data_IF_070564980553
#
_entry.id   IF_070564980553
#
_cell.length_a   1.000
_cell.length_b   1.000
_cell.length_c   1.000
_cell.angle_alpha   90.00
_cell.angle_beta   90.00
_cell.angle_gamma   90.00
#
_symmetry.space_group_name_H-M   'P 1'
#
loop_
_entity.id
_entity.type
_entity.pdbx_description
1 polymer ?
#
# COMPACT_ATOMS: atom_id res chain seq x y z
N UNK A 1 -37.43 44.42 2.61
CA UNK A 1 -38.25 44.60 2.10
C UNK A 1 -38.77 42.85 1.95
N UNK A 2 -40.18 42.44 2.19
CA UNK A 2 -40.65 41.35 2.09
C UNK A 2 -41.42 41.06 1.19
N UNK A 3 -41.41 39.91 -0.53
CA UNK A 3 -41.65 40.04 -1.51
C UNK A 3 -42.36 39.14 -1.01
N UNK A 4 -43.63 39.20 -1.12
CA UNK A 4 -44.66 38.36 -1.14
C UNK A 4 -45.08 37.68 -2.47
N UNK A 5 -44.49 36.27 -2.78
CA UNK A 5 -44.41 35.39 -3.93
C UNK A 5 -45.93 35.03 -3.77
N UNK A 6 -46.46 35.03 -4.81
CA UNK A 6 -48.12 34.70 -4.71
C UNK A 6 -48.27 33.43 -4.91
N UNK A 7 -49.27 32.84 -4.11
CA UNK A 7 -49.46 31.26 -4.36
C UNK A 7 -49.35 30.56 -5.01
N UNK A 8 -49.32 31.20 -6.37
CA UNK A 8 -49.71 30.04 -7.64
C UNK A 8 -48.43 30.06 -7.91
N UNK A 9 -47.05 30.60 -7.73
CA UNK A 9 -45.82 30.22 -7.84
C UNK A 9 -45.52 29.14 -6.87
N UNK A 10 -45.50 28.83 -6.13
CA UNK A 10 -45.24 28.09 -5.43
C UNK A 10 -46.00 26.43 -5.63
N UNK A 11 -46.76 26.16 -5.75
CA UNK A 11 -47.91 24.96 -6.54
C UNK A 11 -46.99 24.81 -8.17
N UNK A 12 -46.81 25.26 -9.08
CA UNK A 12 -46.10 25.02 -10.00
C UNK A 12 -44.31 24.40 -10.21
N UNK A 13 -44.34 25.43 -8.99
CA UNK A 13 -42.65 24.84 -8.40
C UNK A 13 -42.66 23.30 -7.71
N UNK A 14 -43.43 22.95 -6.69
CA UNK A 14 -43.54 21.68 -6.59
C UNK A 14 -43.93 20.31 -7.45
N UNK A 15 -44.75 21.07 -8.54
CA UNK A 15 -45.25 19.76 -9.50
C UNK A 15 -44.04 19.55 -10.71
N UNK A 16 -43.05 20.97 -10.91
CA UNK A 16 -42.02 20.47 -11.71
C UNK A 16 -41.19 19.47 -10.89
N UNK A 17 -40.99 19.98 -9.40
CA UNK A 17 -39.74 19.15 -8.63
C UNK A 17 -40.07 17.37 -8.79
N UNK A 18 -41.32 17.19 -8.47
CA UNK A 18 -42.19 15.80 -8.18
C UNK A 18 -42.03 14.90 -9.91
N UNK A 19 -42.12 15.97 -11.03
CA UNK A 19 -41.53 15.06 -12.41
C UNK A 19 -40.62 14.85 -12.65
N UNK A 20 -39.26 15.57 -12.19
CA UNK A 20 -38.00 15.12 -12.55
C UNK A 20 -37.78 14.17 -10.95
N UNK A 21 -38.32 14.17 -10.07
CA UNK A 21 -37.88 12.83 -9.58
C UNK A 21 -38.39 11.83 -9.70
N UNK A 22 -39.68 11.63 -9.94
CA UNK A 22 -40.10 10.45 -10.89
C UNK A 22 -39.08 9.96 -12.35
N UNK A 23 -38.92 11.16 -13.32
CA UNK A 23 -38.51 10.56 -14.50
C UNK A 23 -37.07 10.12 -13.86
N UNK A 24 -36.48 10.95 -13.05
CA UNK A 24 -34.84 10.02 -12.81
C UNK A 24 -35.01 8.65 -12.19
N UNK A 25 -36.01 8.73 -11.43
CA UNK A 25 -36.15 6.94 -10.93
C UNK A 25 -36.54 6.13 -11.70
N UNK A 26 -37.82 6.56 -12.70
CA UNK A 26 -37.68 5.76 -13.69
C UNK A 26 -36.16 5.42 -14.93
N UNK A 27 -35.97 6.41 -15.20
CA UNK A 27 -34.51 5.68 -15.74
C UNK A 27 -33.57 5.27 -15.26
N UNK A 28 -33.60 5.75 -13.61
CA UNK A 28 -32.52 4.16 -13.10
C UNK A 28 -32.94 2.94 -13.31
N UNK A 29 -34.34 2.69 -12.95
CA UNK A 29 -34.92 0.98 -13.01
C UNK A 29 -34.69 1.22 -14.48
N UNK A 30 -34.87 1.56 -15.24
CA UNK A 30 -35.08 1.22 -16.76
C UNK A 30 -33.87 1.29 -17.69
N UNK A 31 -32.40 0.97 -16.78
CA UNK A 31 -31.84 0.29 -17.00
C UNK A 31 -30.70 1.40 -18.60
N UNK A 32 -31.05 2.40 -18.76
CA UNK A 32 -30.38 3.24 -19.58
C UNK A 32 -28.66 3.57 -19.16
N UNK A 33 -28.28 2.71 -19.11
CA UNK A 33 -26.10 2.35 -19.24
C UNK A 33 -25.98 3.46 -20.51
N UNK A 34 -25.67 4.49 -20.59
CA UNK A 34 -25.00 5.24 -21.37
C UNK A 34 -23.65 5.02 -20.88
N UNK A 35 -23.18 4.08 -21.65
CA UNK A 35 -21.65 3.99 -22.37
C UNK A 35 -21.02 4.94 -22.93
N UNK A 36 -20.20 5.54 -22.51
CA UNK A 36 -19.19 6.59 -23.40
C UNK A 36 -18.54 5.44 -24.31
N UNK A 37 -18.57 5.46 -25.46
CA UNK A 37 -17.46 5.04 -26.43
C UNK A 37 -16.04 5.83 -26.63
N UNK A 38 -15.12 4.85 -25.76
CA UNK A 38 -13.96 5.59 -26.23
C UNK A 38 -13.44 5.16 -27.52
N UNK A 39 -13.81 5.74 -28.18
CA UNK A 39 -12.80 5.22 -29.41
C UNK A 39 -11.76 5.62 -29.74
N UNK A 40 -10.22 5.01 -30.02
CA UNK A 40 -9.54 5.36 -30.73
C UNK A 40 -8.09 6.03 -30.04
N UNK A 41 -7.55 5.12 -29.57
CA UNK A 41 -5.91 5.55 -29.27
C UNK A 41 -4.80 4.14 -29.79
N UNK A 42 -4.69 4.28 -31.02
CA UNK A 42 -3.22 3.44 -31.53
C UNK A 42 -1.89 3.98 -30.92
N UNK A 43 -1.56 2.71 -30.58
CA UNK A 43 -0.05 3.22 -30.09
C UNK A 43 0.88 1.79 -30.49
N UNK A 44 1.58 1.57 -31.59
CA UNK A 44 2.52 1.41 -32.10
C UNK A 44 3.74 0.20 -30.64
N UNK A 45 3.59 -1.47 -31.34
CA UNK A 45 4.17 -2.36 -30.83
C UNK A 45 5.69 -2.00 -31.63
N UNK A 46 7.00 -1.62 -30.53
CA UNK A 46 8.19 -1.90 -30.84
C UNK A 46 8.41 -3.48 -30.32
N UNK A 47 9.45 -3.92 -31.35
CA UNK A 47 10.09 -4.88 -31.72
C UNK A 47 11.21 -4.72 -31.13
N UNK A 48 12.29 -5.61 -30.01
CA UNK A 48 13.26 -5.11 -29.00
C UNK A 48 13.44 -6.14 -30.00
N UNK A 49 15.35 -5.91 -30.50
CA UNK A 49 15.88 -7.08 -31.52
C UNK A 49 17.05 -7.61 -29.86
N UNK A 50 16.98 -8.90 -29.53
CA UNK A 50 17.93 -9.39 -28.83
C UNK A 50 19.61 -9.77 -29.70
N UNK A 51 20.69 -9.06 -28.95
CA UNK A 51 21.67 -9.80 -29.50
C UNK A 51 22.31 -9.90 -28.00
N UNK A 52 23.56 -11.44 -28.36
CA UNK A 52 23.87 -11.72 -27.35
C UNK A 52 24.78 -11.75 -26.70
N UNK A 53 24.89 -11.19 -24.62
CA UNK A 53 26.59 -11.39 -24.37
C UNK A 53 26.36 -13.18 -23.49
N UNK A 54 27.67 -13.53 -24.20
CA UNK A 54 28.75 -13.16 -23.93
C UNK A 54 29.49 -13.68 -22.95
N UNK A 55 29.74 -15.08 -23.00
CA UNK A 55 30.54 -16.15 -21.96
C UNK A 55 31.81 -15.65 -21.60
N UNK A 56 32.05 -15.22 -20.14
CA UNK A 56 33.65 -15.60 -20.15
C UNK A 56 33.25 -16.02 -18.62
N UNK A 57 34.13 -17.68 -18.57
CA UNK A 57 35.28 -18.29 -17.41
C UNK A 57 34.75 -17.59 -15.77
N UNK A 58 34.34 -18.13 -15.35
CA UNK A 58 34.85 -18.43 -13.73
C UNK A 58 35.04 -19.25 -13.37
N UNK A 59 36.23 -19.92 -13.48
CA UNK A 59 37.62 -20.74 -12.62
C UNK A 59 38.03 -20.34 -11.58
N UNK A 60 37.82 -21.02 -10.51
CA UNK A 60 38.53 -21.07 -9.27
C UNK A 60 38.06 -20.85 -7.75
N UNK A 61 37.63 -21.80 -7.14
CA UNK A 61 37.63 -21.11 -5.14
C UNK A 61 37.78 -22.85 -5.13
N UNK A 62 38.62 -22.61 -4.57
CA UNK A 62 39.70 -23.43 -3.47
C UNK A 62 38.62 -23.64 -2.60
N UNK A 63 38.31 -25.22 -1.73
CA UNK A 63 37.82 -25.15 -0.47
C UNK A 63 38.86 -24.96 0.34
N UNK A 64 39.11 -24.53 1.84
CA UNK A 64 39.43 -25.15 2.94
C UNK A 64 38.91 -26.20 4.09
N UNK A 65 39.23 -27.38 3.95
CA UNK A 65 39.33 -28.60 5.14
C UNK A 65 38.61 -27.77 6.43
N UNK A 66 37.97 -29.09 7.15
CA UNK A 66 37.29 -28.97 8.70
C UNK A 66 38.18 -28.56 9.34
N UNK A 67 37.77 -28.18 10.78
CA UNK A 67 38.34 -27.44 11.87
C UNK A 67 37.24 -28.35 13.22
N UNK A 68 37.22 -29.51 13.46
CA UNK A 68 36.57 -30.09 14.75
C UNK A 68 36.25 -29.59 15.50
N UNK A 69 35.55 -29.22 16.45
CA UNK A 69 36.00 -29.36 17.57
C UNK A 69 34.28 -29.36 18.78
N UNK A 70 34.45 -29.99 19.24
CA UNK A 70 33.06 -30.74 20.61
C UNK A 70 32.75 -29.42 21.15
N UNK A 71 31.35 -29.97 21.40
CA UNK A 71 30.69 -28.77 22.64
C UNK A 71 29.64 -30.06 22.86
N UNK A 72 29.81 -30.32 24.07
CA UNK A 72 28.61 -31.17 24.58
C UNK A 72 27.54 -30.31 25.29
N UNK A 73 26.51 -30.27 24.12
CA UNK A 73 25.36 -29.48 25.18
C UNK A 73 24.20 -30.20 25.67
N UNK A 74 23.66 -30.05 26.60
CA UNK A 74 22.68 -30.77 27.31
C UNK A 74 21.40 -31.19 26.77
N UNK A 75 21.05 -32.51 26.35
CA UNK A 75 19.56 -32.44 26.04
C UNK A 75 19.01 -32.87 27.58
N UNK A 76 18.23 -31.69 27.49
CA UNK A 76 17.40 -32.14 28.36
C UNK A 76 15.96 -30.88 28.57
N UNK A 77 15.21 -30.75 27.56
CA UNK A 77 14.34 -30.08 27.44
C UNK A 77 13.00 -30.95 26.75
N UNK A 78 12.30 -31.80 27.35
CA UNK A 78 11.21 -32.73 26.73
C UNK A 78 10.07 -32.10 26.15
N UNK A 79 9.99 -31.52 24.62
CA UNK A 79 8.90 -31.57 23.72
C UNK A 79 7.85 -32.36 24.73
N UNK A 80 7.10 -31.20 24.62
CA UNK A 80 5.58 -31.73 24.66
C UNK A 80 5.11 -31.12 23.27
N UNK A 81 5.81 -31.52 22.19
CA UNK A 81 4.83 -30.98 20.91
C UNK A 81 3.77 -32.35 20.72
N UNK A 82 2.92 -32.06 21.25
CA UNK A 82 1.36 -33.03 20.94
C UNK A 82 1.64 -33.72 19.46
N UNK A 83 1.39 -34.88 19.55
CA UNK A 83 1.31 -35.40 18.16
C UNK A 83 -0.44 -35.11 17.34
N UNK A 84 -0.73 -34.03 16.98
CA UNK A 84 -1.15 -33.72 16.10
C UNK A 84 -0.77 -34.53 14.74
N UNK A 85 -1.68 -35.22 14.19
CA UNK A 85 -0.94 -35.93 12.87
C UNK A 85 -1.28 -34.97 12.03
N UNK A 86 -1.22 -35.08 10.55
CA UNK A 86 -0.79 -33.99 9.00
C UNK A 86 -2.10 -33.46 9.32
N UNK A 87 -2.47 -32.42 9.46
CA UNK A 87 -3.35 -31.59 9.29
C UNK A 87 -3.89 -31.93 7.43
N UNK A 88 -5.21 -32.08 6.83
CA UNK A 88 -5.76 -32.47 6.10
C UNK A 88 -5.34 -31.02 5.05
N UNK A 89 -4.66 -30.50 3.81
CA UNK A 89 -4.46 -29.18 3.25
C UNK A 89 -6.33 -28.82 3.16
N UNK A 90 -6.25 -27.67 3.25
CA UNK A 90 -8.26 -27.43 3.10
C UNK A 90 -8.17 -27.34 1.10
N UNK A 91 -9.41 -27.69 0.85
CA UNK A 91 -9.88 -27.90 -0.55
C UNK A 91 -9.85 -26.34 -0.89
N UNK A 92 -9.39 -26.37 -2.23
CA UNK A 92 -9.55 -24.99 -3.39
C UNK A 92 -10.71 -23.94 -2.76
N UNK A 93 -12.06 -24.36 -2.68
CA UNK A 93 -13.05 -23.89 -2.61
C UNK A 93 -12.81 -23.01 -0.81
N UNK A 94 -12.25 -23.81 -0.13
CA UNK A 94 -12.67 -23.28 1.20
C UNK A 94 -11.23 -22.09 1.51
N UNK A 95 -10.29 -21.96 1.27
CA UNK A 95 -9.18 -21.30 1.26
C UNK A 95 -9.58 -19.72 1.49
N UNK A 96 -10.74 -19.24 0.37
CA UNK A 96 -11.44 -18.40 0.26
C UNK A 96 -12.34 -17.61 1.45
N UNK A 97 -12.44 -18.64 2.54
CA UNK A 97 -13.37 -18.87 3.59
C UNK A 97 -12.71 -18.67 4.81
N UNK A 98 -11.21 -18.93 4.78
CA UNK A 98 -10.43 -19.30 5.59
C UNK A 98 -9.98 -17.89 6.33
N UNK A 99 -10.21 -17.92 7.66
CA UNK A 99 -9.44 -16.63 8.24
C UNK A 99 -7.79 -16.72 8.35
N UNK A 100 -7.23 -15.74 7.38
CA UNK A 100 -6.09 -14.46 7.26
C UNK A 100 -6.03 -13.95 8.55
N UNK A 101 -5.30 -14.70 9.25
CA UNK A 101 -4.57 -13.64 10.37
C UNK A 101 -5.36 -14.11 12.23
N UNK A 102 -4.62 -12.90 12.58
CA UNK A 102 -5.70 -13.27 14.46
C UNK A 102 -6.93 -12.15 14.73
N UNK A 103 -7.34 -12.60 13.92
CA UNK A 103 -8.76 -11.49 13.82
C UNK A 103 -9.90 -11.72 15.24
N UNK A 104 -9.81 -12.49 16.17
CA UNK A 104 -10.55 -12.68 17.41
C UNK A 104 -10.61 -11.82 18.41
N UNK A 105 -9.40 -10.14 17.98
CA UNK A 105 -10.53 -9.05 18.62
C UNK A 105 -10.28 -7.67 17.68
N UNK A 106 -10.88 -7.81 16.51
CA UNK A 106 -10.89 -6.77 15.75
C UNK A 106 -12.49 -6.19 15.63
N UNK A 107 -12.28 -5.45 16.59
CA UNK A 107 -13.97 -4.59 16.35
C UNK A 107 -13.36 -3.78 15.78
N UNK A 108 -13.92 -3.51 14.23
CA UNK A 108 -13.72 -2.50 13.47
C UNK A 108 -14.99 -1.70 13.94
N UNK A 109 -15.83 -1.09 15.09
CA UNK A 109 -16.70 -0.34 14.56
C UNK A 109 -15.97 0.80 14.04
N UNK A 110 -16.69 1.16 12.92
CA UNK A 110 -16.21 2.00 11.62
C UNK A 110 -16.92 3.28 11.86
N UNK A 111 -17.61 3.49 13.66
CA UNK A 111 -18.03 5.08 13.90
C UNK A 111 -16.34 5.53 14.64
N UNK A 112 -15.68 5.21 14.98
CA UNK A 112 -14.14 5.26 15.10
C UNK A 112 -12.96 5.72 14.55
N UNK A 113 -13.31 5.50 13.02
CA UNK A 113 -12.64 5.84 11.90
C UNK A 113 -12.78 7.17 12.00
N UNK A 114 -11.89 7.95 13.19
CA UNK A 114 -11.91 9.53 12.54
C UNK A 114 -11.35 9.99 11.13
N UNK A 115 -12.38 10.47 10.02
CA UNK A 115 -11.45 10.87 8.31
C UNK A 115 -11.07 12.13 9.92
N UNK A 116 -10.07 12.01 9.69
CA UNK A 116 -9.33 13.32 10.25
C UNK A 116 -8.58 14.00 9.04
N UNK A 117 -9.87 14.47 8.15
CA UNK A 117 -9.45 15.93 7.45
C UNK A 117 -9.43 17.01 8.13
N UNK A 118 -8.13 16.91 9.36
CA UNK A 118 -7.92 17.91 9.83
C UNK A 118 -6.29 19.17 9.80
N UNK A 119 -6.57 19.19 8.59
CA UNK A 119 -5.39 20.20 7.94
C UNK A 119 -5.71 21.64 9.27
N UNK A 120 -6.80 21.21 10.21
CA UNK A 120 -7.15 22.71 10.86
C UNK A 120 -7.19 22.68 12.51
N UNK A 121 -6.65 21.55 13.07
CA UNK A 121 -6.29 21.20 14.12
C UNK A 121 -5.02 21.42 14.85
N UNK A 122 -4.21 22.02 14.38
CA UNK A 122 -2.71 22.42 15.07
C UNK A 122 -2.30 23.62 13.98
N UNK A 123 -3.05 24.59 13.58
CA UNK A 123 -2.36 25.50 12.89
C UNK A 123 -1.76 26.59 14.37
N UNK A 124 -2.41 25.98 15.48
CA UNK A 124 -1.81 27.21 16.77
C UNK A 124 -1.44 26.52 17.56
N UNK A 125 -0.94 25.13 17.39
CA UNK A 125 0.16 24.78 18.51
C UNK A 125 1.59 24.72 17.78
N UNK A 126 1.54 24.36 15.78
CA UNK A 126 2.57 24.27 15.09
C UNK A 126 2.93 25.55 15.08
N UNK A 127 4.23 26.34 15.88
CA UNK A 127 4.92 27.56 14.73
C UNK A 127 5.01 26.47 13.57
N UNK A 128 4.89 27.33 12.57
CA UNK A 128 5.51 26.79 11.28
C UNK A 128 6.90 26.87 11.07
N UNK A 129 7.59 27.74 12.16
CA UNK A 129 9.14 27.82 11.86
C UNK A 129 9.67 27.20 13.18
N UNK A 130 8.98 26.23 13.79
CA UNK A 130 9.42 25.71 15.12
C UNK A 130 9.51 23.94 14.91
N UNK A 131 8.75 23.60 13.98
CA UNK A 131 9.04 22.27 13.55
C UNK A 131 10.14 21.86 13.18
N UNK A 132 11.11 21.28 13.53
CA UNK A 132 12.17 21.13 12.47
C UNK A 132 12.03 19.62 11.45
N UNK A 133 11.00 20.28 10.46
CA UNK A 133 10.67 19.77 9.10
C UNK A 133 11.55 19.45 8.23
N UNK A 134 12.90 19.20 8.64
CA UNK A 134 14.19 18.35 7.83
C UNK A 134 14.32 17.21 8.03
N UNK A 135 14.61 16.40 6.71
CA UNK A 135 15.06 14.72 7.17
C UNK A 135 15.79 14.36 8.18
N UNK A 136 15.09 14.00 9.77
CA UNK A 136 16.44 13.36 10.58
C UNK A 136 16.92 12.05 9.74
N UNK A 137 18.38 12.63 9.60
CA UNK A 137 19.06 11.14 8.67
C UNK A 137 18.55 10.18 9.30
N UNK A 138 18.45 9.73 11.11
CA UNK A 138 17.74 8.65 11.35
C UNK A 138 16.36 8.21 11.12
N UNK A 139 15.49 9.26 11.28
CA UNK A 139 14.18 8.87 10.73
C UNK A 139 13.89 8.47 9.37
N UNK A 140 14.74 8.83 8.71
CA UNK A 140 15.12 8.37 7.16
C UNK A 140 15.73 6.87 7.39
N UNK A 141 16.58 6.70 7.71
CA UNK A 141 17.26 5.20 7.66
C UNK A 141 16.24 4.39 8.45
N UNK A 142 15.38 4.76 9.51
CA UNK A 142 14.49 3.83 10.19
C UNK A 142 13.13 3.55 9.26
N UNK A 143 12.82 4.71 8.40
CA UNK A 143 11.59 4.57 7.64
C UNK A 143 12.05 3.82 6.29
N UNK A 144 13.43 3.97 6.12
CA UNK A 144 13.83 2.83 4.77
C UNK A 144 13.80 1.46 5.14
N UNK A 145 14.27 1.28 6.31
CA UNK A 145 14.63 -0.01 7.64
C UNK A 145 13.08 -0.59 7.23
N UNK A 146 12.08 -0.07 7.84
CA UNK A 146 10.49 -0.33 7.84
C UNK A 146 9.72 -1.05 6.74
N UNK A 147 9.84 0.36 5.47
CA UNK A 147 9.90 -0.24 4.18
C UNK A 147 10.40 -1.57 3.66
N UNK A 148 11.94 -1.32 4.00
CA UNK A 148 12.45 -2.64 3.43
C UNK A 148 12.00 -3.94 4.20
N UNK A 149 11.93 -4.28 5.48
CA UNK A 149 11.02 -5.07 6.11
C UNK A 149 9.98 -5.86 5.10
N UNK A 150 8.91 -5.08 4.85
CA UNK A 150 8.05 -5.41 4.29
C UNK A 150 8.22 -5.78 2.90
N UNK A 151 9.33 -5.66 1.78
CA UNK A 151 9.57 -6.26 0.86
C UNK A 151 10.28 -6.47 0.06
N UNK A 152 10.45 -7.93 -0.75
CA UNK A 152 11.61 -8.05 -1.11
C UNK A 152 12.85 -7.41 -2.06
N UNK A 153 12.48 -6.06 -2.30
CA UNK A 153 13.58 -5.23 -2.82
C UNK A 153 12.65 -3.82 -3.12
N UNK A 154 13.53 -2.86 -3.80
CA UNK A 154 13.21 -1.80 -4.07
C UNK A 154 12.54 -1.67 -5.17
N UNK A 155 11.01 -2.20 -4.72
CA UNK A 155 10.04 -1.69 -6.21
C UNK A 155 9.24 -2.85 -6.07
N UNK A 156 9.32 -3.86 -5.28
CA UNK A 156 8.74 -4.94 -5.62
C UNK A 156 7.37 -4.24 -4.19
N UNK A 157 6.26 -4.97 -4.81
CA UNK A 157 4.87 -4.94 -3.84
C UNK A 157 4.98 -4.64 -2.16
N UNK A 158 4.82 -4.05 -1.16
CA UNK A 158 4.92 -4.15 0.11
C UNK A 158 3.57 -6.00 0.28
N UNK A 159 4.28 -6.80 1.31
CA UNK A 159 3.63 -7.54 2.15
C UNK A 159 2.56 -7.12 2.83
N UNK A 160 1.43 -7.33 3.22
CA UNK A 160 0.11 -7.14 4.08
C UNK A 160 0.50 -7.67 5.35
N UNK A 161 0.72 -6.43 6.43
CA UNK A 161 1.19 -6.74 7.89
C UNK A 161 0.26 -7.10 8.62
N UNK A 162 -1.00 -6.99 7.84
CA UNK A 162 -2.74 -7.38 9.12
C UNK A 162 -3.43 -8.69 7.91
N UNK A 163 -4.14 -8.54 8.90
CA UNK A 163 -5.60 -9.85 8.50
C UNK A 163 -6.41 -8.68 7.00
N UNK A 164 -6.41 -9.67 6.42
CA UNK A 164 -7.68 -9.38 5.21
C UNK A 164 -8.30 -10.49 4.94
N UNK A 165 -9.93 -9.85 5.43
CA UNK A 165 -11.03 -10.15 5.52
C UNK A 165 -12.12 -10.46 4.50
N UNK A 166 -11.43 -9.61 3.70
CA UNK A 166 -12.58 -9.29 2.13
C UNK A 166 -11.36 -8.82 1.23
N UNK A 167 -11.57 -10.08 0.14
CA UNK A 167 -10.71 -9.31 -0.75
C UNK A 167 -11.49 -8.58 -2.29
N UNK A 168 -12.31 -7.93 -1.64
CA UNK A 168 -13.21 -6.81 -2.50
C UNK A 168 -12.18 -5.54 -2.17
N UNK A 169 -11.66 -5.00 -3.77
CA UNK A 169 -11.04 -3.72 -3.91
C UNK A 169 -11.64 -2.36 -2.72
N UNK A 170 -12.71 -2.79 -2.65
CA UNK A 170 -13.39 -1.58 -2.10
C UNK A 170 -12.75 -1.32 -0.13
N UNK A 171 -12.83 -2.86 -0.04
CA UNK A 171 -12.46 -2.85 1.72
C UNK A 171 -10.77 -2.60 1.70
N UNK A 172 -9.99 -2.58 0.67
CA UNK A 172 -8.76 -1.96 0.82
C UNK A 172 -8.47 -0.57 0.84
N UNK A 173 -9.40 0.21 -0.67
CA UNK A 173 -9.30 1.77 -0.66
C UNK A 173 -10.25 2.46 0.07
N UNK A 174 -10.50 1.92 1.09
CA UNK A 174 -11.50 2.46 2.27
C UNK A 174 -10.18 3.03 3.34
N UNK A 175 -9.29 2.36 3.25
CA UNK A 175 -8.12 2.85 3.97
C UNK A 175 -7.16 3.27 3.35
N UNK A 176 -6.63 3.05 2.06
CA UNK A 176 -5.07 3.19 1.20
C UNK A 176 -5.54 3.91 0.19
N UNK A 177 -6.55 4.35 -0.04
CA UNK A 177 -6.45 5.36 -1.43
C UNK A 177 -5.84 6.76 -0.97
N UNK A 178 -6.34 7.72 -0.11
CA UNK A 178 -5.52 8.75 0.45
C UNK A 178 -5.02 8.46 2.08
N UNK A 179 -4.77 7.35 2.08
CA UNK A 179 -4.46 7.31 3.55
C UNK A 179 -5.11 7.21 4.64
N UNK A 180 -5.01 6.38 5.99
CA UNK A 180 -5.85 6.92 6.85
C UNK A 180 -4.85 6.58 8.48
N UNK A 181 -5.17 7.38 9.61
CA UNK A 181 -5.10 6.50 10.82
C UNK A 181 -6.25 6.70 11.49
N UNK A 182 -5.88 5.14 12.34
CA UNK A 182 -6.39 4.27 13.10
C UNK A 182 -6.49 4.40 14.82
N UNK A 183 -6.09 5.17 15.41
CA UNK A 183 -5.28 4.82 16.70
C UNK A 183 -3.87 5.02 16.39
N UNK A 184 -3.55 4.26 17.02
CA UNK A 184 -1.57 4.07 16.17
C UNK A 184 -1.84 3.55 15.20
N UNK A 185 -2.22 2.83 14.17
CA UNK A 185 -2.28 2.11 13.35
C UNK A 185 -2.35 3.49 12.09
N UNK A 186 -1.50 2.81 11.08
CA UNK A 186 -1.53 3.78 9.93
C UNK A 186 -1.38 3.20 8.65
N UNK A 187 -2.60 3.40 7.73
CA UNK A 187 -2.33 3.09 6.32
C UNK A 187 -2.41 3.86 5.30
N UNK A 188 -0.75 3.44 5.09
CA UNK A 188 -0.31 4.49 4.48
C UNK A 188 -1.21 4.64 2.67
N UNK A 189 -0.58 5.56 2.58
CA UNK A 189 -1.94 6.22 0.95
C UNK A 189 -0.79 5.24 -0.02
N UNK A 190 -1.72 4.68 -0.97
CA UNK A 190 -0.94 4.18 -2.17
C UNK A 190 -0.29 4.68 -3.12
N UNK A 191 0.75 4.62 -3.84
CA UNK A 191 1.14 5.23 -4.07
C UNK A 191 1.40 4.88 -5.86
N UNK A 192 -0.02 4.19 -6.18
CA UNK A 192 -0.04 3.81 -7.13
C UNK A 192 -1.72 3.92 -7.15
N UNK A 193 -2.63 4.21 -8.96
CA UNK A 193 -3.97 4.38 -8.77
C UNK A 193 -4.38 3.48 -8.44
N UNK A 194 -5.74 3.19 -7.97
CA UNK A 194 -6.28 1.95 -7.62
C UNK A 194 -6.25 0.95 -9.00
N UNK A 195 -5.93 -0.48 -8.71
CA UNK A 195 -5.68 -1.41 -9.47
C UNK A 195 -7.05 -2.56 -9.24
N UNK A 196 -7.63 -3.53 -10.12
CA UNK A 196 -8.57 -4.62 -9.15
C UNK A 196 -7.28 -5.40 -8.48
N UNK A 197 -8.10 -6.31 -7.55
CA UNK A 197 -7.59 -7.59 -6.89
C UNK A 197 -5.58 -6.88 -6.13
N UNK A 198 -6.27 -6.06 -5.18
CA UNK A 198 -4.90 -6.04 -4.78
C UNK A 198 -4.17 -6.86 -4.09
N UNK A 199 -4.58 -8.14 -3.77
CA UNK A 199 -3.99 -9.23 -3.49
C UNK A 199 -3.12 -10.33 -4.44
N UNK A 200 -3.38 -9.66 -5.86
CA UNK A 200 -2.74 -9.91 -7.12
C UNK A 200 -1.16 -10.03 -6.75
N UNK A 201 -0.99 -8.69 -6.40
CA UNK A 201 0.70 -8.29 -6.31
C UNK A 201 1.15 -8.01 -4.84
N UNK A 202 -0.20 -7.31 -3.90
CA UNK A 202 -0.14 -7.86 -2.37
C UNK A 202 0.30 -8.83 -1.50
N UNK A 203 0.87 -9.63 -1.22
CA UNK A 203 0.66 -10.99 -0.09
C UNK A 203 0.24 -11.04 1.13
N UNK A 204 -1.12 -11.18 1.49
CA UNK A 204 -1.58 -11.69 2.72
C UNK A 204 -0.11 -12.16 3.51
N UNK A 205 -0.55 -12.04 5.05
CA UNK A 205 -0.10 -13.04 5.72
C UNK A 205 -0.33 -14.34 5.66
N UNK A 206 1.03 -15.29 6.16
CA UNK A 206 0.28 -16.70 6.18
C UNK A 206 -0.77 -16.92 6.84
N UNK A 207 -1.93 -17.66 6.03
CA UNK A 207 -3.12 -18.12 7.00
C UNK A 207 -3.57 -19.20 7.85
N UNK A 208 -4.08 -19.23 8.90
CA UNK A 208 -4.17 -19.95 9.89
C UNK A 208 -4.73 -21.31 8.89
N UNK A 209 -3.92 -22.71 9.20
CA UNK A 209 -2.84 -23.27 10.56
C UNK A 209 -1.89 -23.08 10.12
N UNK A 210 -1.48 -22.39 8.73
CA UNK A 210 -0.28 -22.50 8.56
C UNK A 210 1.22 -20.98 9.27
N UNK A 211 0.58 -20.52 10.16
CA UNK A 211 0.85 -19.24 10.37
C UNK A 211 2.53 -19.80 11.58
N UNK A 212 2.02 -20.98 12.00
CA UNK A 212 3.70 -21.65 13.08
C UNK A 212 4.04 -22.26 12.72
N UNK A 213 4.17 -22.87 11.22
CA UNK A 213 4.51 -24.00 10.26
C UNK A 213 6.06 -22.85 9.94
N UNK A 214 7.06 -24.01 10.13
CA UNK A 214 8.18 -23.39 9.43
C UNK A 214 8.40 -23.23 8.14
N UNK A 215 7.91 -22.46 6.95
CA UNK A 215 7.79 -22.63 5.94
C UNK A 215 8.98 -22.26 5.40
N UNK A 216 10.16 -21.63 6.04
CA UNK A 216 11.27 -20.87 5.64
C UNK A 216 12.33 -22.16 4.52
N UNK A 217 12.06 -21.39 3.15
CA UNK A 217 13.21 -22.16 2.25
C UNK A 217 14.72 -21.24 2.10
N UNK A 218 16.04 -22.26 2.43
CA UNK A 218 16.98 -20.79 2.14
C UNK A 218 16.76 -20.51 0.93
N UNK A 219 17.36 -18.71 0.83
CA UNK A 219 17.03 -18.51 -0.57
C UNK A 219 19.20 -17.66 -0.56
N UNK A 220 19.28 -17.44 -1.48
CA UNK A 220 20.29 -16.81 -2.16
C UNK A 220 19.82 -14.96 -2.61
N UNK A 221 18.64 -14.62 -2.63
CA UNK A 221 18.32 -14.10 -3.28
C UNK A 221 18.36 -12.89 -2.60
N UNK A 222 19.08 -11.37 -3.17
CA UNK A 222 19.39 -10.39 -2.67
C UNK A 222 18.88 -9.17 -3.26
N UNK A 223 17.37 -8.45 -2.72
CA UNK A 223 17.31 -7.40 -3.77
C UNK A 223 18.15 -5.91 -3.55
N UNK A 224 17.11 -5.47 -4.61
CA UNK A 224 18.01 -4.02 -4.64
C UNK A 224 17.45 -3.28 -3.49
N UNK A 225 18.85 -2.49 -2.95
CA UNK A 225 18.34 -1.55 -1.85
C UNK A 225 17.32 -0.59 -2.12
N UNK A 226 16.86 0.46 -1.48
CA UNK A 226 16.19 1.50 -1.44
C UNK A 226 17.67 2.68 -1.56
N UNK A 227 17.64 3.84 -2.55
CA UNK A 227 17.90 4.91 -2.25
C UNK A 227 18.27 5.67 -1.27
N UNK A 228 19.30 5.50 -0.61
CA UNK A 228 19.68 6.96 0.65
C UNK A 228 19.51 7.96 0.07
N UNK A 229 19.94 8.38 -1.29
CA UNK A 229 20.52 9.93 -2.01
C UNK A 229 20.10 10.02 -3.34
N UNK A 230 19.61 11.21 -3.64
CA UNK A 230 19.51 11.21 -5.00
C UNK A 230 20.73 12.07 -5.21
N UNK A 231 20.90 12.24 -6.77
CA UNK A 231 22.16 12.72 -7.24
C UNK A 231 21.41 13.96 -7.80
N UNK A 232 22.63 14.99 -7.58
CA UNK A 232 22.27 16.77 -8.45
C UNK A 232 23.34 16.64 -9.32
N UNK A 233 22.45 17.75 -10.34
CA UNK A 233 23.07 18.08 -11.35
C UNK A 233 24.44 19.06 -11.38
N UNK A 234 24.22 19.54 -10.53
CA UNK A 234 25.32 20.73 -9.43
C UNK A 234 24.88 21.01 -8.25
N UNK A 235 25.81 21.77 -7.59
CA UNK A 235 25.22 22.04 -6.20
C UNK A 235 24.39 23.00 -6.46
N UNK A 236 23.69 23.47 -5.24
CA UNK A 236 21.91 23.22 -5.13
C UNK A 236 21.33 23.53 -6.24
N UNK A 237 21.57 22.38 -7.39
CA UNK A 237 20.43 22.11 -8.33
C UNK A 237 19.53 20.90 -7.55
N UNK A 238 18.29 20.74 -7.62
CA UNK A 238 17.21 19.89 -7.13
C UNK A 238 17.75 18.30 -7.22
N UNK A 239 17.45 17.74 -6.06
CA UNK A 239 17.83 16.29 -6.77
C UNK A 239 16.60 15.61 -7.73
N UNK A 240 17.32 14.52 -8.18
CA UNK A 240 16.70 14.01 -9.46
C UNK A 240 15.65 12.95 -8.71
N UNK A 241 14.80 12.58 -8.87
CA UNK A 241 14.20 11.29 -8.52
C UNK A 241 14.92 9.85 -8.74
N UNK A 242 15.33 9.27 -7.66
CA UNK A 242 16.38 8.12 -7.22
C UNK A 242 16.09 6.74 -7.64
N UNK A 243 14.47 6.54 -8.11
CA UNK A 243 13.96 5.34 -8.15
C UNK A 243 12.70 5.35 -9.40
N UNK A 244 11.89 4.22 -9.78
CA UNK A 244 11.12 4.44 -10.88
C UNK A 244 9.83 5.24 -10.05
N UNK A 245 9.13 5.70 -11.04
CA UNK A 245 8.01 6.43 -10.58
C UNK A 245 6.85 5.56 -11.21
N UNK A 246 7.15 3.85 -11.73
CA UNK A 246 6.03 3.42 -12.08
C UNK A 246 5.87 2.52 -11.00
N UNK A 247 4.61 2.40 -10.40
CA UNK A 247 3.75 2.33 -9.36
C UNK A 247 3.73 3.07 -8.04
N UNK A 248 4.50 3.93 -8.26
CA UNK A 248 5.13 5.00 -7.46
C UNK A 248 4.46 6.54 -7.39
N UNK A 249 3.55 6.58 -8.76
CA UNK A 249 2.85 7.69 -9.33
C UNK A 249 2.78 8.99 -8.57
N UNK A 250 1.87 8.69 -7.14
CA UNK A 250 1.29 9.31 -6.06
C UNK A 250 2.73 9.49 -5.04
N UNK A 251 3.58 10.90 -5.40
CA UNK A 251 4.66 10.93 -4.60
C UNK A 251 4.46 11.14 -3.24
N UNK A 252 3.30 11.82 -2.59
CA UNK A 252 2.51 11.99 -1.37
C UNK A 252 2.37 10.90 -0.34
N UNK A 253 2.60 9.73 -1.26
CA UNK A 253 2.36 8.30 -0.21
C UNK A 253 3.88 7.96 0.27
N UNK A 254 4.79 8.54 -0.15
CA UNK A 254 5.92 8.22 1.05
C UNK A 254 6.32 9.77 1.30
N UNK A 255 6.12 10.88 0.33
CA UNK A 255 6.69 12.25 1.27
C UNK A 255 6.10 13.29 1.69
N UNK A 256 4.47 12.52 1.73
CA UNK A 256 3.26 13.46 2.17
C UNK A 256 3.13 13.93 3.56
N UNK A 257 4.13 13.45 4.63
CA UNK A 257 3.73 13.46 5.74
C UNK A 257 3.36 12.81 6.62
N UNK A 258 1.88 13.24 6.96
CA UNK A 258 1.22 12.30 7.76
C UNK A 258 0.31 11.02 7.27
N UNK A 259 0.42 11.20 5.91
CA UNK A 259 0.06 9.72 5.39
C UNK A 259 0.88 9.36 4.65
N UNK A 260 2.41 9.74 5.01
CA UNK A 260 3.70 9.13 3.82
C UNK A 260 4.27 8.56 5.34
N UNK A 261 6.09 8.69 4.94
CA UNK A 261 6.53 8.10 6.14
C UNK A 261 7.60 9.33 6.34
N UNK A 262 7.91 9.45 7.95
CA UNK A 262 8.09 10.64 8.67
C UNK A 262 9.72 11.00 7.99
N UNK A 263 10.08 10.27 7.87
CA UNK A 263 11.99 10.06 6.93
C UNK A 263 12.02 9.92 6.25
N UNK A 264 10.55 10.22 5.44
CA UNK A 264 10.92 10.46 3.74
C UNK A 264 9.99 11.50 2.97
N UNK A 265 9.86 13.17 4.19
CA UNK A 265 8.72 14.06 4.06
C UNK A 265 9.75 14.91 3.47
N UNK A 266 9.12 15.69 2.33
CA UNK A 266 10.21 16.19 1.73
C UNK A 266 9.54 17.76 2.13
N UNK A 267 10.71 19.05 1.97
CA UNK A 267 9.85 20.28 2.42
C UNK A 267 9.60 20.74 1.85
N UNK A 268 8.94 20.62 0.51
CA UNK A 268 8.26 21.08 -0.81
C UNK A 268 7.21 20.44 -0.95
N UNK A 269 6.26 19.31 0.02
CA UNK A 269 5.12 18.78 -0.36
C UNK A 269 4.18 19.24 -0.92
N UNK A 270 3.62 21.18 -1.09
CA UNK A 270 3.02 21.27 -2.09
C UNK A 270 3.24 21.46 -3.48
N UNK A 271 4.51 20.83 -3.73
CA UNK A 271 4.74 20.55 -5.38
C UNK A 271 4.26 19.06 -5.37
N UNK A 272 3.18 19.51 -6.67
CA UNK A 272 2.49 18.06 -6.59
C UNK A 272 2.93 17.08 -8.03
N UNK A 273 3.61 17.80 -7.98
CA UNK A 273 4.80 16.91 -9.72
C UNK A 273 6.37 17.44 -9.03
N UNK A 274 6.75 16.31 -8.78
CA UNK A 274 8.14 16.25 -8.84
C UNK A 274 9.20 15.73 -9.79
N UNK A 275 8.56 15.29 -10.97
CA UNK A 275 9.37 15.37 -12.41
C UNK A 275 9.47 16.40 -12.93
#
# INVERSE_FOLDING_TARGET
MNTNASPLHRRVGSLVLVAVIVLSILGFFAGIRHSPSSDGLLLQTHTESSSPAGEKDLENRTEPTSGNQDSSVSTDVLDTASAVGPRPSPEYSQMRQMETGPTRRWDVSIEKVHTVYDYQRCITCHDPHTLRVGPNQQDKLMSLAERAERRAFNGAPPVIPHAVERLDDASCIACHDEGVRVGELIANRMSHRVLANCVQCHAPPTPNPFRDEDIAVASSFVGLPAPTQAARAFAGAPPVVPHSTWMREKCLSCHGGWNGWPGLEVTHRWRTQCL
#
